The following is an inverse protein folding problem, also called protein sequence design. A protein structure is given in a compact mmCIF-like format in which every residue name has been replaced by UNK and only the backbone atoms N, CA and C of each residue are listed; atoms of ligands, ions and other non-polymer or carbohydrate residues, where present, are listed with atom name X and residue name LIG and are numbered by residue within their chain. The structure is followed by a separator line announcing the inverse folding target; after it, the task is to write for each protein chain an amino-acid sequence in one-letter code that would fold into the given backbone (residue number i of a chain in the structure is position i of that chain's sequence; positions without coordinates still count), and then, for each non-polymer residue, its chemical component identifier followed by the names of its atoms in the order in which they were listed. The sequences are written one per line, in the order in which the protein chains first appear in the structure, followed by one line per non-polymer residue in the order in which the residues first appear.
data_IF_456817667313
#
_entry.id   IF_456817667313
#
_cell.length_a   1.000
_cell.length_b   1.000
_cell.length_c   1.000
_cell.angle_alpha   90.00
_cell.angle_beta   90.00
_cell.angle_gamma   90.00
#
_symmetry.space_group_name_H-M   'P 1'
#
loop_
_entity.id
_entity.type
_entity.pdbx_description
1 polymer ?
#
# COMPACT_ATOMS: atom_id res chain seq x y z
N UNK A 1 12.64 -16.20 -6.35
CA UNK A 1 11.45 -17.06 -5.57
C UNK A 1 10.53 -15.20 -5.77
N UNK A 2 9.28 -14.93 -6.29
CA UNK A 2 8.86 -13.99 -6.34
C UNK A 2 8.44 -13.80 -4.99
N UNK A 3 8.36 -12.53 -4.40
CA UNK A 3 7.71 -11.97 -3.17
C UNK A 3 6.35 -12.17 -3.34
N UNK A 4 5.60 -11.86 -4.61
CA UNK A 4 4.07 -12.49 -4.00
C UNK A 4 4.14 -14.45 -4.01
N UNK A 5 5.05 -14.91 -4.51
CA UNK A 5 4.95 -16.71 -4.13
C UNK A 5 5.50 -16.90 -2.28
N UNK A 6 6.27 -15.87 -2.53
CA UNK A 6 6.54 -16.22 -0.63
C UNK A 6 5.23 -16.02 -0.03
N UNK A 7 4.48 -14.56 -0.03
CA UNK A 7 3.01 -14.43 0.62
C UNK A 7 2.26 -15.44 0.18
N UNK A 8 1.91 -16.28 -0.69
CA UNK A 8 1.33 -16.91 -0.89
C UNK A 8 1.68 -18.67 -0.24
N UNK A 9 2.96 -18.83 -0.24
CA UNK A 9 3.44 -19.67 0.76
C UNK A 9 3.18 -19.44 2.15
N UNK A 10 3.35 -18.47 3.25
CA UNK A 10 3.02 -17.73 4.01
C UNK A 10 1.57 -17.58 4.49
N UNK A 11 0.87 -17.70 3.64
CA UNK A 11 -0.29 -17.85 4.00
C UNK A 11 -1.56 -19.01 3.83
N UNK A 12 -0.40 -19.96 2.92
CA UNK A 12 -1.19 -21.40 3.24
C UNK A 12 -0.71 -22.09 4.76
N UNK A 13 0.57 -21.62 4.83
CA UNK A 13 1.50 -21.90 5.90
C UNK A 13 0.61 -21.95 7.28
N UNK A 14 -0.15 -20.69 7.44
CA UNK A 14 -0.81 -19.80 8.43
C UNK A 14 -2.13 -20.55 8.37
N UNK A 15 -2.80 -20.48 7.15
CA UNK A 15 -4.19 -21.17 7.09
C UNK A 15 -4.12 -22.71 7.80
N UNK A 16 -3.24 -23.35 7.11
CA UNK A 16 -2.98 -24.79 7.64
C UNK A 16 -2.68 -24.77 9.12
N UNK A 17 -1.90 -24.03 9.62
CA UNK A 17 -1.57 -24.06 10.76
C UNK A 17 -3.00 -23.45 12.14
N UNK A 18 -3.71 -22.73 11.33
CA UNK A 18 -5.25 -22.31 12.04
C UNK A 18 -6.03 -23.53 11.72
N UNK A 19 -6.26 -24.18 11.08
CA UNK A 19 -6.80 -25.27 10.71
C UNK A 19 -6.43 -26.38 11.54
N UNK A 20 -5.50 -26.86 12.12
CA UNK A 20 -4.83 -27.43 12.66
C UNK A 20 -5.07 -27.07 13.92
N UNK A 21 -5.13 -26.10 14.71
CA UNK A 21 -5.44 -25.30 15.84
C UNK A 21 -6.72 -25.63 15.91
N UNK A 22 -7.70 -25.25 15.31
CA UNK A 22 -9.13 -25.59 15.50
C UNK A 22 -9.65 -27.13 15.82
N UNK A 23 -9.27 -27.91 14.63
CA UNK A 23 -9.31 -29.13 15.02
C UNK A 23 -8.80 -29.98 16.07
N UNK A 24 -7.48 -29.38 16.82
CA UNK A 24 -6.88 -29.79 17.93
C UNK A 24 -7.71 -29.60 19.18
N UNK A 25 -8.03 -27.58 19.37
CA UNK A 25 -9.09 -27.22 20.05
C UNK A 25 -10.55 -28.00 20.30
N UNK A 26 -11.29 -28.50 19.78
CA UNK A 26 -12.61 -29.72 18.90
C UNK A 26 -11.99 -30.94 19.44
N UNK A 27 -10.70 -31.31 19.22
CA UNK A 27 -10.83 -32.67 19.83
C UNK A 27 -10.41 -32.57 21.44
N UNK A 28 -10.17 -31.61 21.83
CA UNK A 28 -10.08 -31.33 23.58
C UNK A 28 -11.30 -31.27 24.31
N UNK A 29 -12.18 -30.53 22.88
CA UNK A 29 -13.49 -30.16 23.71
C UNK A 29 -14.56 -31.24 24.74
N UNK A 30 -13.95 -32.72 24.39
CA UNK A 30 -14.81 -33.79 24.78
C UNK A 30 -14.27 -34.01 26.60
N UNK A 31 -15.20 -33.14 27.40
CA UNK A 31 -14.94 -33.57 28.51
C UNK A 31 -14.90 -34.79 29.39
N UNK A 32 -15.50 -35.87 28.94
CA UNK A 32 -16.26 -36.90 29.26
C UNK A 32 -14.95 -38.00 29.18
N UNK A 33 -13.88 -37.49 27.82
CA UNK A 33 -12.78 -38.41 27.47
C UNK A 33 -11.87 -37.73 28.01
N UNK A 34 -11.68 -36.70 28.41
CA UNK A 34 -10.55 -35.67 29.08
C UNK A 34 -10.55 -36.67 30.72
N UNK A 35 -11.87 -36.97 31.59
CA UNK A 35 -11.81 -37.37 32.45
C UNK A 35 -10.98 -39.03 32.21
N UNK A 36 -11.17 -39.59 31.54
CA UNK A 36 -10.58 -40.68 31.12
C UNK A 36 -8.98 -40.73 30.06
N UNK A 37 -8.60 -39.51 30.23
CA UNK A 37 -7.15 -39.34 29.85
C UNK A 37 -7.09 -39.74 28.21
N UNK A 38 -8.20 -39.78 27.69
CA UNK A 38 -8.64 -39.66 26.04
C UNK A 38 -8.83 -39.15 25.16
N UNK A 39 -8.70 -38.85 24.09
CA UNK A 39 -9.07 -38.04 23.12
C UNK A 39 -10.04 -38.13 21.60
N UNK A 40 -10.31 -38.44 20.93
CA UNK A 40 -10.94 -38.35 19.61
C UNK A 40 -10.09 -37.09 18.78
N UNK A 41 -9.66 -37.96 17.66
CA UNK A 41 -8.69 -36.97 16.79
C UNK A 41 -9.56 -36.49 16.03
N UNK A 42 -9.74 -35.55 16.05
CA UNK A 42 -11.16 -35.19 14.32
C UNK A 42 -10.56 -34.85 12.76
N UNK A 43 -9.20 -35.15 12.42
CA UNK A 43 -8.47 -35.59 10.92
C UNK A 43 -9.02 -36.98 11.12
N UNK A 44 -8.89 -38.26 12.06
CA UNK A 44 -9.35 -39.82 11.41
C UNK A 44 -10.13 -40.08 12.02
N UNK A 45 -10.84 -39.33 13.14
CA UNK A 45 -11.55 -40.09 14.62
C UNK A 45 -11.34 -41.22 15.30
N UNK A 46 -10.11 -41.15 15.12
CA UNK A 46 -8.90 -42.50 16.24
C UNK A 46 -8.72 -41.80 17.45
N UNK A 47 -9.43 -42.86 18.23
CA UNK A 47 -8.84 -42.53 19.87
C UNK A 47 -7.20 -42.51 20.03
N UNK A 48 -6.81 -41.29 20.96
CA UNK A 48 -5.69 -40.99 21.04
C UNK A 48 -5.57 -40.47 22.63
N UNK A 49 -4.26 -41.40 23.36
CA UNK A 49 -4.56 -40.84 24.77
C UNK A 49 -3.68 -39.11 24.52
N UNK A 50 -4.08 -38.72 26.14
CA UNK A 50 -3.65 -37.36 26.63
C UNK A 50 -2.57 -37.87 26.73
N UNK A 51 -1.18 -36.82 26.21
CA UNK A 51 0.15 -36.40 27.06
C UNK A 51 -0.52 -36.19 28.30
N UNK A 52 0.59 -36.12 29.21
CA UNK A 52 0.34 -35.51 30.61
C UNK A 52 0.29 -34.11 30.57
N UNK A 53 1.14 -33.55 29.57
CA UNK A 53 1.41 -32.04 29.63
C UNK A 53 0.12 -31.62 29.05
N UNK A 54 -0.60 -32.32 28.15
CA UNK A 54 -2.11 -32.07 27.35
C UNK A 54 -2.72 -31.71 28.97
N UNK A 55 -3.07 -32.80 29.62
CA UNK A 55 -3.88 -33.30 30.71
C UNK A 55 -4.10 -32.06 32.04
N UNK A 56 -2.74 -31.04 31.85
CA UNK A 56 -2.68 -30.11 33.18
C UNK A 56 -2.46 -28.68 32.04
N UNK A 57 -2.49 -28.61 30.71
CA UNK A 57 -2.87 -27.03 30.14
C UNK A 57 -4.20 -26.81 30.23
N UNK A 58 -4.47 -25.44 30.41
CA UNK A 58 -5.80 -24.81 30.16
C UNK A 58 -5.69 -24.59 28.21
N UNK A 59 -6.55 -25.10 27.93
CA UNK A 59 -6.95 -24.70 26.36
C UNK A 59 -7.12 -23.41 25.96
N UNK A 60 -7.60 -22.20 27.07
CA UNK A 60 -7.24 -20.89 27.08
C UNK A 60 -5.92 -20.51 26.30
N UNK A 61 -4.73 -21.30 27.00
CA UNK A 61 -3.09 -20.85 27.01
C UNK A 61 -3.02 -20.85 24.94
N UNK A 62 -3.66 -21.64 24.57
CA UNK A 62 -3.33 -21.82 23.28
C UNK A 62 -4.11 -21.03 22.22
N UNK A 63 -5.49 -20.51 22.61
CA UNK A 63 -6.74 -19.21 22.03
C UNK A 63 -5.77 -17.98 22.58
N UNK A 64 -5.65 -17.75 23.31
CA UNK A 64 -4.11 -16.69 23.93
C UNK A 64 -3.21 -16.41 23.31
N UNK A 65 -2.82 -17.21 22.88
CA UNK A 65 -1.18 -16.98 22.13
C UNK A 65 -1.66 -16.68 20.84
N UNK A 66 -2.71 -17.34 20.12
CA UNK A 66 -2.56 -17.16 18.69
C UNK A 66 -3.67 -15.68 18.35
N UNK A 67 -3.76 -14.92 19.90
CA UNK A 67 -5.10 -14.12 20.02
C UNK A 67 -3.87 -12.92 19.90
N UNK A 68 -2.54 -13.40 20.58
CA UNK A 68 -1.63 -12.20 21.03
C UNK A 68 -1.06 -12.23 19.37
N UNK A 69 -0.16 -13.54 19.13
CA UNK A 69 0.16 -13.48 17.76
C UNK A 69 -0.80 -12.31 16.52
N UNK A 70 -2.13 -13.18 16.53
CA UNK A 70 -2.96 -12.00 15.72
C UNK A 70 -2.85 -10.38 16.34
N UNK A 71 -2.84 -10.30 17.37
CA UNK A 71 -3.21 -8.79 17.40
C UNK A 71 -1.83 -7.84 17.27
N UNK A 72 -1.13 -8.33 17.49
CA UNK A 72 0.63 -7.89 16.81
C UNK A 72 0.75 -7.88 15.62
N UNK A 73 0.12 -9.30 14.69
CA UNK A 73 0.69 -9.14 13.17
C UNK A 73 -0.72 -8.49 12.61
N UNK A 74 -2.27 -8.19 12.74
CA UNK A 74 -2.98 -7.80 12.13
C UNK A 74 -2.94 -6.39 11.98
N UNK A 75 -2.36 -5.29 13.35
CA UNK A 75 -2.18 -3.94 12.90
C UNK A 75 -0.97 -3.81 11.82
N UNK A 76 0.25 -4.76 11.29
CA UNK A 76 1.14 -4.36 10.44
C UNK A 76 -0.03 -4.78 8.94
N UNK A 77 -0.34 -5.30 9.31
CA UNK A 77 -0.99 -5.67 7.37
C UNK A 77 -2.08 -4.75 7.62
N UNK A 78 -3.01 -3.90 8.15
CA UNK A 78 -3.96 -3.05 8.17
C UNK A 78 -2.91 -1.52 7.62
N UNK A 79 -1.44 -1.11 8.66
CA UNK A 79 -0.68 -0.28 8.33
C UNK A 79 -0.13 -0.27 6.59
N UNK A 80 0.21 -1.54 6.02
CA UNK A 80 0.50 -1.74 5.08
C UNK A 80 -0.85 -1.20 3.61
N UNK A 81 -1.78 -1.41 4.01
CA UNK A 81 -2.85 -1.29 3.38
C UNK A 81 -3.54 0.45 3.26
N UNK A 82 -2.74 1.02 4.77
CA UNK A 82 -2.82 2.59 4.93
C UNK A 82 -2.27 3.47 3.60
N UNK A 83 -0.93 2.53 3.69
CA UNK A 83 0.28 3.26 2.93
C UNK A 83 0.03 3.06 1.72
N UNK A 84 -0.77 2.16 1.10
CA UNK A 84 -1.51 1.93 -0.28
C UNK A 84 -2.74 3.14 -0.34
N UNK A 85 -3.82 2.95 0.38
CA UNK A 85 -4.67 3.84 0.58
C UNK A 85 -4.48 5.53 0.87
N UNK A 86 -3.33 6.32 1.24
CA UNK A 86 -2.19 7.34 1.17
C UNK A 86 -2.13 7.51 -0.28
N UNK A 87 -1.03 6.36 -0.72
CA UNK A 87 -1.01 6.49 -2.05
C UNK A 87 -1.76 7.07 -3.14
N UNK A 88 -2.99 6.12 -3.18
CA UNK A 88 -4.49 6.19 -4.13
C UNK A 88 -4.50 7.34 -3.48
N UNK A 89 -4.76 7.71 -2.84
CA UNK A 89 -5.39 9.17 -2.20
C UNK A 89 -4.59 10.30 -2.91
N UNK A 90 -3.23 10.32 -2.90
CA UNK A 90 -2.50 11.31 -3.60
C UNK A 90 -2.47 10.87 -5.26
N UNK A 91 -2.57 9.86 -5.76
CA UNK A 91 -2.99 10.16 -7.10
C UNK A 91 -4.62 10.59 -7.02
N UNK A 92 -5.48 10.26 -6.86
CA UNK A 92 -6.69 11.50 -6.90
C UNK A 92 -6.58 12.54 -6.24
N UNK A 93 -5.94 12.57 -5.75
CA UNK A 93 -5.52 14.13 -5.00
C UNK A 93 -5.05 14.65 -6.41
N UNK A 94 -3.87 14.95 -6.76
CA UNK A 94 -3.22 15.27 -8.18
C UNK A 94 -4.20 15.32 -9.26
N UNK A 95 -4.75 14.18 -9.72
CA UNK A 95 -6.02 14.56 -10.42
C UNK A 95 -6.79 15.28 -10.69
N UNK A 96 -7.24 15.28 -9.15
CA UNK A 96 -8.53 16.27 -8.62
C UNK A 96 -7.64 17.58 -8.83
N UNK A 97 -7.06 17.99 -8.40
CA UNK A 97 -6.17 19.65 -8.55
C UNK A 97 -5.90 19.51 -10.12
N UNK A 98 -5.45 18.86 -11.12
CA UNK A 98 -5.13 18.90 -12.45
C UNK A 98 -6.77 19.39 -13.18
N UNK A 99 -7.52 18.60 -12.65
CA UNK A 99 -9.17 19.15 -12.98
C UNK A 99 -9.28 20.51 -13.17
N UNK A 100 -9.67 21.03 -12.33
CA UNK A 100 -9.73 22.36 -11.76
C UNK A 100 -8.60 22.76 -12.94
N UNK A 101 -7.80 22.73 -13.45
CA UNK A 101 -6.65 23.49 -14.17
C UNK A 101 -7.12 24.32 -15.55
N UNK A 102 -6.91 25.42 -16.07
CA UNK A 102 -7.62 25.91 -17.18
C UNK A 102 -6.87 25.20 -18.41
N UNK A 103 -8.25 25.06 -19.75
CA UNK A 103 -7.39 24.16 -20.75
C UNK A 103 -6.47 24.47 -21.31
N UNK A 104 -5.89 25.71 -21.48
CA UNK A 104 -4.65 26.27 -22.15
C UNK A 104 -3.42 25.96 -21.19
N UNK A 105 -3.59 25.99 -20.13
CA UNK A 105 -2.83 25.71 -18.90
C UNK A 105 -2.39 24.23 -18.93
N UNK A 106 -3.56 22.69 -19.19
CA UNK A 106 -2.80 21.93 -19.68
C UNK A 106 -2.22 21.28 -20.78
N UNK A 107 -2.42 22.43 -21.77
CA UNK A 107 -1.81 22.06 -23.16
C UNK A 107 -0.56 22.47 -22.84
N UNK A 108 -0.12 23.82 -22.38
CA UNK A 108 0.80 23.99 -22.26
C UNK A 108 2.09 23.01 -21.52
N UNK A 109 1.19 22.58 -20.30
CA UNK A 109 2.06 21.34 -19.06
C UNK A 109 2.51 19.79 -20.14
N UNK A 110 1.32 19.67 -20.84
CA UNK A 110 1.20 18.54 -21.67
C UNK A 110 2.62 18.82 -23.05
N UNK A 111 2.24 19.67 -23.46
CA UNK A 111 3.66 20.35 -24.38
C UNK A 111 5.34 20.50 -23.78
N UNK A 112 5.19 20.66 -22.75
CA UNK A 112 6.31 20.65 -22.37
C UNK A 112 7.03 19.54 -22.03
N UNK A 113 6.13 18.79 -21.09
CA UNK A 113 6.76 17.49 -21.58
C UNK A 113 7.12 16.08 -22.06
N UNK A 114 6.18 16.54 -23.57
CA UNK A 114 6.45 15.24 -24.66
C UNK A 114 6.32 16.42 -26.16
N UNK A 115 6.85 17.45 -25.82
CA UNK A 115 7.93 18.43 -27.57
C UNK A 115 8.87 18.36 -26.84
N UNK A 116 10.10 18.29 -27.62
CA UNK A 116 11.19 19.40 -27.64
C UNK A 116 11.15 20.60 -28.26
N UNK A 117 10.85 21.52 -26.90
CA UNK A 117 10.46 22.77 -27.93
C UNK A 117 11.54 23.87 -27.73
N UNK A 118 11.81 24.70 -28.61
CA UNK A 118 13.11 26.09 -28.38
C UNK A 118 12.54 26.57 -26.94
N UNK A 119 13.75 27.34 -26.55
CA UNK A 119 13.28 28.67 -25.72
C UNK A 119 12.40 29.35 -26.13
N UNK A 120 12.06 30.11 -27.40
CA UNK A 120 11.35 31.13 -27.65
C UNK A 120 9.92 30.40 -27.75
N UNK A 121 9.65 28.84 -28.05
CA UNK A 121 8.70 28.27 -28.59
C UNK A 121 8.02 28.11 -26.64
N UNK A 122 8.54 27.98 -25.77
CA UNK A 122 8.56 27.67 -24.28
C UNK A 122 7.50 29.40 -23.55
N UNK A 123 8.08 30.01 -24.10
CA UNK A 123 7.70 31.85 -24.24
C UNK A 123 6.40 31.95 -24.73
N UNK A 124 6.17 31.69 -26.07
CA UNK A 124 5.36 31.68 -26.91
C UNK A 124 3.75 31.23 -26.33
N UNK A 125 3.97 29.85 -25.56
CA UNK A 125 2.98 28.40 -25.00
C UNK A 125 2.59 29.20 -23.45
N UNK A 126 3.68 29.72 -23.10
CA UNK A 126 3.38 30.27 -21.71
C UNK A 126 2.57 31.62 -21.83
N UNK A 127 3.03 32.62 -22.62
CA UNK A 127 2.29 33.62 -22.85
C UNK A 127 0.62 33.27 -23.25
N UNK A 128 0.58 32.13 -24.19
CA UNK A 128 -0.68 32.03 -24.31
C UNK A 128 -1.56 31.03 -23.44
N UNK A 129 -1.00 30.54 -22.56
CA UNK A 129 -1.12 29.45 -21.54
C UNK A 129 -1.95 31.01 -20.04
N UNK A 130 -1.17 31.89 -20.16
CA UNK A 130 -1.68 33.46 -19.26
C UNK A 130 -2.46 34.26 -20.09
N UNK A 131 -2.82 34.08 -21.38
CA UNK A 131 -3.79 34.92 -21.80
C UNK A 131 -2.66 36.31 -22.55
N UNK A 132 -1.63 36.44 -22.46
CA UNK A 132 -0.97 37.37 -22.72
C UNK A 132 -0.58 37.62 -24.19
N UNK A 133 -1.24 39.12 -24.95
CA UNK A 133 -0.91 38.82 -26.20
C UNK A 133 0.35 38.75 -26.58
N UNK A 134 0.56 37.96 -28.26
CA UNK A 134 1.48 37.91 -29.00
C UNK A 134 2.62 39.28 -29.13
N UNK A 135 1.48 40.33 -28.99
CA UNK A 135 2.15 41.61 -29.88
C UNK A 135 3.46 42.16 -28.86
N UNK A 136 3.26 41.74 -27.40
CA UNK A 136 4.36 42.12 -26.35
C UNK A 136 5.53 41.18 -26.14
N UNK A 137 5.93 39.88 -27.53
CA UNK A 137 6.47 38.95 -26.99
C UNK A 137 7.98 39.40 -26.52
N UNK A 138 8.60 39.95 -27.62
CA UNK A 138 9.64 40.85 -27.20
C UNK A 138 10.16 41.31 -25.91
N UNK A 139 9.33 42.25 -25.33
CA UNK A 139 9.24 42.79 -24.23
C UNK A 139 9.08 41.55 -23.09
N UNK A 140 8.18 41.10 -23.24
CA UNK A 140 7.71 39.84 -21.88
C UNK A 140 9.30 38.68 -22.06
N UNK A 141 9.60 38.28 -23.30
CA UNK A 141 10.82 37.76 -23.24
C UNK A 141 12.08 38.04 -22.70
N UNK A 142 12.21 39.44 -22.72
CA UNK A 142 13.30 40.31 -22.19
C UNK A 142 13.17 40.62 -20.48
N UNK A 143 11.94 40.49 -20.20
CA UNK A 143 11.93 40.77 -19.04
C UNK A 143 11.91 39.28 -17.91
N UNK A 144 11.50 38.00 -19.20
CA UNK A 144 11.50 36.78 -18.27
C UNK A 144 13.48 36.04 -18.12
N UNK A 145 13.80 37.06 -19.20
CA UNK A 145 15.43 36.84 -19.35
C UNK A 145 16.10 37.24 -18.20
N UNK A 146 15.33 38.95 -18.17
CA UNK A 146 15.72 39.57 -16.83
C UNK A 146 15.45 38.66 -15.81
N UNK A 147 14.88 38.10 -15.49
CA UNK A 147 14.09 37.58 -13.92
C UNK A 147 14.84 36.46 -14.15
N UNK A 148 15.30 35.53 -15.07
CA UNK A 148 16.12 34.40 -15.07
C UNK A 148 17.58 34.92 -14.45
N UNK A 149 17.89 36.25 -15.06
CA UNK A 149 19.54 36.33 -14.42
C UNK A 149 19.66 37.05 -13.13
N UNK A 150 18.68 37.70 -12.79
CA UNK A 150 18.49 38.09 -11.24
C UNK A 150 18.57 36.89 -10.23
N UNK A 151 17.87 35.75 -10.78
CA UNK A 151 17.34 34.64 -9.64
C UNK A 151 18.71 33.46 -10.23
N UNK A 152 19.94 33.70 -10.58
CA UNK A 152 20.86 33.20 -11.20
C UNK A 152 19.87 31.42 -12.19
N UNK A 153 19.65 31.23 -12.85
CA UNK A 153 18.57 30.49 -13.37
C UNK A 153 19.16 30.15 -14.51
N UNK A 154 20.20 30.86 -15.06
CA UNK A 154 20.47 30.81 -16.15
C UNK A 154 22.01 30.57 -15.99
N UNK A 155 22.08 29.26 -16.54
CA UNK A 155 23.31 28.03 -16.42
C UNK A 155 23.95 28.04 -18.06
N UNK A 156 24.04 29.34 -18.14
CA UNK A 156 24.91 29.41 -19.91
C UNK A 156 24.20 28.75 -20.52
N UNK A 157 24.09 29.64 -22.06
CA UNK A 157 23.96 29.53 -23.62
C UNK A 157 24.47 28.39 -24.15
#
# INVERSE_FOLDING_TARGET
MDYETGIFFAFLAWAHGLTMMVVYVNSLMNKNLQKIGLRISWLNFSIKQLTHEEQIRPLWRYVLKFFLIAAIGVPFIFLSWLQVAIYVGFIIYKKSKDSGVPMAMKEYRWKMNNLDMSQDQVIEESMKAHGIPLENFSEHKAELLADMRRRNLIIWG
#
